data_IF_872736798904
#
_entry.id   IF_872736798904
#
_cell.length_a   1.000
_cell.length_b   1.000
_cell.length_c   1.000
_cell.angle_alpha   90.00
_cell.angle_beta   90.00
_cell.angle_gamma   90.00
#
_symmetry.space_group_name_H-M   'P 1'
#
loop_
_entity.id
_entity.type
_entity.pdbx_description
1 polymer ?
#
# COMPACT_ATOMS: atom_id res chain seq x y z
N UNK A 1 7.06 -3.97 1.53
CA UNK A 1 6.82 -4.70 0.13
C UNK A 1 8.49 -5.29 0.20
N UNK A 2 8.80 -6.66 -0.25
CA UNK A 2 9.61 -7.33 -0.16
C UNK A 2 10.07 -7.46 -1.28
N UNK A 3 10.09 -6.42 -2.13
CA UNK A 3 11.45 -6.34 -3.27
C UNK A 3 10.97 -6.62 -4.28
N UNK A 4 10.00 -8.18 -4.60
CA UNK A 4 10.05 -8.95 -5.53
C UNK A 4 8.78 -8.73 -6.76
N UNK A 5 8.17 -6.97 -6.10
CA UNK A 5 6.63 -7.19 -6.85
C UNK A 5 5.51 -8.33 -6.17
N UNK A 6 4.32 -7.82 -6.88
CA UNK A 6 3.08 -8.99 -6.56
C UNK A 6 3.58 -10.52 -6.33
N UNK A 7 3.13 -11.12 -5.65
CA UNK A 7 2.98 -12.80 -5.63
C UNK A 7 1.38 -12.98 -5.91
N UNK A 8 0.78 -13.92 -6.16
CA UNK A 8 0.08 -14.86 -6.42
C UNK A 8 -1.49 -14.45 -5.64
N UNK A 9 -1.17 -14.49 -4.02
CA UNK A 9 -2.05 -14.10 -3.05
C UNK A 9 -2.42 -12.54 -2.76
N UNK A 10 -1.54 -11.72 -3.59
CA UNK A 10 -2.10 -10.10 -3.55
C UNK A 10 -3.19 -9.82 -4.11
N UNK A 11 -3.13 -10.21 -5.90
CA UNK A 11 -4.52 -10.26 -6.91
C UNK A 11 -5.84 -10.92 -5.95
N UNK A 12 -5.85 -12.19 -5.87
CA UNK A 12 -6.83 -12.78 -4.66
C UNK A 12 -7.65 -12.09 -4.25
N UNK A 13 -7.50 -11.31 -3.19
CA UNK A 13 -8.38 -10.34 -1.71
C UNK A 13 -8.42 -9.12 -2.91
N UNK A 14 -7.61 -8.63 -4.01
CA UNK A 14 -7.67 -7.14 -4.71
C UNK A 14 -9.22 -7.60 -5.87
N UNK A 15 -9.23 -8.65 -6.33
CA UNK A 15 -10.17 -9.10 -7.43
C UNK A 15 -11.42 -9.12 -6.91
N UNK A 16 -11.54 -9.79 -5.71
CA UNK A 16 -12.99 -9.92 -5.19
C UNK A 16 -13.48 -8.56 -4.70
N UNK A 17 -12.28 -7.59 -4.21
CA UNK A 17 -13.23 -6.36 -3.82
C UNK A 17 -13.20 -5.15 -5.21
N UNK A 18 -12.45 -5.63 -5.39
CA UNK A 18 -12.86 -4.58 -7.68
C UNK A 18 -13.98 -5.00 -8.13
N UNK A 19 -14.43 -6.98 -8.14
CA UNK A 19 -15.81 -7.13 -8.94
C UNK A 19 -16.68 -6.71 -8.67
N UNK A 20 -16.86 -6.45 -6.96
CA UNK A 20 -17.83 -6.34 -5.95
C UNK A 20 -18.23 -4.64 -5.79
N UNK A 21 -17.40 -3.66 -5.93
CA UNK A 21 -16.82 -2.46 -6.19
C UNK A 21 -17.31 -1.98 -7.89
N UNK A 22 -17.32 -2.34 -8.99
CA UNK A 22 -17.72 -2.44 -9.82
C UNK A 22 -19.25 -2.51 -9.65
N UNK A 23 -20.09 -4.06 -9.27
CA UNK A 23 -20.87 -4.31 -8.99
C UNK A 23 -21.83 -3.26 -8.51
N UNK A 24 -21.68 -2.32 -7.25
CA UNK A 24 -22.47 -1.50 -6.97
C UNK A 24 -22.01 -0.15 -7.54
N UNK A 25 -21.23 0.01 -7.99
CA UNK A 25 -21.19 1.04 -9.18
C UNK A 25 -22.11 1.28 -9.92
N UNK A 26 -22.20 -0.17 -10.92
CA UNK A 26 -23.26 -0.09 -11.70
C UNK A 26 -24.60 -0.25 -11.36
N UNK A 27 -25.02 -0.19 -9.84
CA UNK A 27 -25.89 -0.14 -8.86
C UNK A 27 -26.30 1.06 -8.71
N UNK A 28 -25.27 2.32 -9.14
CA UNK A 28 -25.72 3.46 -8.78
C UNK A 28 -25.28 3.98 -7.32
N UNK A 29 -24.55 3.23 -6.65
CA UNK A 29 -23.81 3.49 -5.04
C UNK A 29 -22.54 4.26 -5.52
N UNK A 30 -22.32 5.20 -4.74
CA UNK A 30 -21.14 6.00 -4.37
C UNK A 30 -20.12 5.13 -3.91
N UNK A 31 -18.61 4.28 -4.43
CA UNK A 31 -17.85 4.18 -4.15
C UNK A 31 -16.34 4.18 -4.17
N UNK A 32 -15.83 4.02 -2.73
CA UNK A 32 -14.74 4.35 -2.17
C UNK A 32 -13.92 3.08 -2.14
N UNK A 33 -12.98 3.13 -3.29
CA UNK A 33 -11.75 1.59 -3.54
C UNK A 33 -10.56 2.15 -3.91
N UNK A 34 -10.23 2.88 -2.29
CA UNK A 34 -8.62 2.92 -2.31
C UNK A 34 -7.89 1.91 -2.48
N UNK A 35 -6.58 2.07 -2.77
CA UNK A 35 -5.52 1.55 -2.38
C UNK A 35 -4.42 1.88 -1.47
N UNK A 36 -3.35 1.29 -0.86
CA UNK A 36 -2.74 1.37 -0.14
C UNK A 36 -1.51 0.51 0.08
N UNK A 37 -0.25 1.33 0.61
CA UNK A 37 0.88 0.15 0.48
C UNK A 37 1.46 0.58 2.38
N UNK A 38 1.66 -1.19 2.77
CA UNK A 38 2.37 -0.68 3.98
C UNK A 38 3.62 -1.19 4.03
N UNK A 39 4.38 -0.23 3.90
CA UNK A 39 5.13 0.30 3.71
C UNK A 39 6.70 0.38 4.76
N UNK A 40 6.27 -0.13 5.87
CA UNK A 40 7.29 -0.28 6.96
C UNK A 40 7.57 -2.02 7.04
N UNK A 41 9.02 -2.14 7.50
CA UNK A 41 9.15 -3.82 7.15
C UNK A 41 10.74 -4.25 7.70
N UNK A 42 10.92 -5.28 8.45
CA UNK A 42 11.98 -5.66 8.44
C UNK A 42 13.23 -6.27 7.42
N UNK A 43 12.26 -6.77 6.08
CA UNK A 43 12.83 -7.04 5.29
C UNK A 43 13.57 -5.76 4.35
N UNK A 44 12.68 -4.51 4.30
CA UNK A 44 13.38 -3.50 3.85
C UNK A 44 14.69 -3.23 4.63
N UNK A 45 14.96 -3.40 5.82
CA UNK A 45 15.56 -2.77 6.52
C UNK A 45 16.94 -3.48 6.22
N UNK A 46 16.31 -5.02 5.68
CA UNK A 46 17.64 -6.32 5.92
C UNK A 46 18.36 -5.76 4.84
N UNK A 47 17.58 -5.85 3.32
CA UNK A 47 17.59 -5.24 2.21
C UNK A 47 18.57 -4.24 2.04
N UNK A 48 18.07 -3.09 2.62
CA UNK A 48 19.37 -1.82 2.60
C UNK A 48 20.63 -2.44 3.47
N UNK A 49 20.55 -3.02 4.52
CA UNK A 49 21.88 -3.58 5.09
C UNK A 49 22.66 -4.54 4.13
N UNK A 50 22.13 -5.15 2.76
CA UNK A 50 22.86 -5.96 2.39
C UNK A 50 23.46 -5.09 1.17
N UNK A 51 22.51 -4.03 0.95
CA UNK A 51 23.06 -3.63 -0.40
C UNK A 51 23.54 -2.30 -0.31
N UNK A 52 23.40 -1.33 0.72
CA UNK A 52 24.33 -0.32 1.29
C UNK A 52 23.20 0.95 1.02
N UNK A 53 22.00 0.69 0.33
CA UNK A 53 20.93 1.16 -0.39
C UNK A 53 20.26 1.96 0.51
N UNK A 54 19.98 3.05 0.63
CA UNK A 54 18.89 3.50 1.83
C UNK A 54 17.17 3.00 1.71
N UNK A 55 16.89 2.58 3.06
CA UNK A 55 15.10 2.03 2.56
C UNK A 55 13.91 2.34 2.13
N UNK A 56 14.09 3.47 2.05
CA UNK A 56 13.26 4.80 1.41
C UNK A 56 13.23 4.51 0.03
N UNK A 57 14.25 4.66 -0.81
CA UNK A 57 14.69 4.27 -1.88
C UNK A 57 14.16 3.05 -2.61
N UNK A 58 14.57 2.48 -1.87
CA UNK A 58 14.07 0.78 -2.30
C UNK A 58 12.66 0.78 -2.52
N UNK A 59 12.26 1.15 -1.19
CA UNK A 59 10.62 1.26 -0.84
C UNK A 59 9.92 1.60 -1.96
N UNK A 60 10.45 3.04 -2.47
CA UNK A 60 9.52 3.63 -3.87
C UNK A 60 9.39 3.25 -4.89
N UNK A 61 10.76 2.19 -4.94
CA UNK A 61 10.90 1.81 -6.29
C UNK A 61 9.77 0.80 -6.63
N UNK A 62 9.87 -0.02 -5.47
CA UNK A 62 8.78 -1.37 -5.26
C UNK A 62 7.59 -0.76 -5.16
N UNK A 63 7.19 0.34 -4.82
CA UNK A 63 5.15 0.47 -4.87
C UNK A 63 5.19 1.41 -5.94
N UNK A 64 6.49 1.73 -7.14
CA UNK A 64 6.03 2.23 -8.38
C UNK A 64 5.84 0.70 -9.09
N UNK A 65 6.82 -0.06 -9.01
CA UNK A 65 6.51 -1.44 -9.56
C UNK A 65 4.79 -2.20 -8.80
N UNK A 66 4.69 -2.15 -7.76
CA UNK A 66 3.28 -2.75 -7.42
C UNK A 66 2.31 -2.35 -8.09
N UNK A 67 2.80 -0.63 -8.64
CA UNK A 67 1.60 0.49 -8.48
C UNK A 67 1.28 -0.35 -10.29
N UNK A 68 2.35 -0.10 -10.92
CA UNK A 68 2.49 -0.84 -12.61
C UNK A 68 1.96 -2.60 -12.79
N UNK A 69 2.03 -3.12 -11.83
CA UNK A 69 1.62 -4.79 -11.99
C UNK A 69 -0.05 -4.30 -11.48
N UNK A 70 -0.32 -3.61 -10.70
CA UNK A 70 -1.87 -3.59 -10.26
C UNK A 70 -2.35 -3.14 -11.48
N UNK A 71 -2.23 -2.01 -12.12
CA UNK A 71 -3.15 -1.48 -13.39
C UNK A 71 -2.98 -1.94 -14.40
N UNK A 72 -1.92 -3.01 -14.86
CA UNK A 72 -1.59 -4.01 -15.46
C UNK A 72 -2.94 -5.16 -15.70
N UNK A 73 -3.20 -5.11 -14.09
CA UNK A 73 -4.55 -5.90 -14.15
C UNK A 73 -5.90 -5.07 -14.13
N UNK A 74 -5.67 -4.15 -14.35
CA UNK A 74 -7.16 -3.17 -14.95
C UNK A 74 -7.91 -3.06 -13.89
N UNK A 75 -7.78 -3.13 -12.44
CA UNK A 75 -8.33 -2.75 -11.35
C UNK A 75 -8.57 -1.31 -11.76
N UNK A 76 -10.07 -1.20 -10.52
CA UNK A 76 -10.97 0.36 -10.15
C UNK A 76 -10.30 1.05 -9.00
N UNK A 77 -9.29 0.78 -8.50
CA UNK A 77 -9.14 1.45 -7.84
C UNK A 77 -9.10 3.39 -7.99
N UNK A 78 -9.03 3.81 -7.03
CA UNK A 78 -8.97 5.26 -7.09
C UNK A 78 -7.62 5.57 -6.42
N UNK A 79 -6.73 5.85 -7.01
CA UNK A 79 -5.39 6.15 -7.33
C UNK A 79 -5.08 7.65 -6.81
N UNK A 80 -6.08 8.75 -6.37
CA UNK A 80 -6.06 9.85 -6.32
C UNK A 80 -6.05 9.77 -4.61
N UNK A 81 -6.51 8.46 -4.13
CA UNK A 81 -6.64 8.49 -2.87
C UNK A 81 -5.66 7.38 -2.06
N UNK A 82 -4.28 6.88 -2.84
CA UNK A 82 -3.20 6.24 -2.55
C UNK A 82 -2.77 6.60 -1.00
N UNK A 83 -2.27 5.37 -0.46
CA UNK A 83 -1.76 5.95 1.00
C UNK A 83 -0.46 4.65 1.09
N UNK A 84 0.28 5.60 1.82
CA UNK A 84 1.85 5.12 1.71
C UNK A 84 1.78 4.95 3.40
N UNK A 85 2.26 3.97 4.22
CA UNK A 85 2.40 4.03 5.87
C UNK A 85 3.73 4.46 6.30
N UNK A 86 4.20 4.43 5.50
CA UNK A 86 5.86 5.30 5.54
C UNK A 86 5.69 6.72 5.30
N UNK A 87 4.82 7.40 5.01
CA UNK A 87 4.98 8.91 4.52
C UNK A 87 4.63 9.63 5.87
N UNK A 88 5.12 10.49 6.20
CA UNK A 88 5.07 11.46 7.44
C UNK A 88 3.66 11.85 7.97
N UNK A 89 3.20 11.83 6.78
CA UNK A 89 1.21 12.48 7.15
C UNK A 89 0.73 11.56 7.44
N UNK A 90 0.97 10.05 7.64
CA UNK A 90 0.21 9.40 7.58
C UNK A 90 1.01 8.57 9.05
N UNK A 91 2.15 8.06 9.51
CA UNK A 91 2.01 7.63 10.39
C UNK A 91 2.58 8.62 12.08
N UNK A 92 2.50 9.81 11.51
CA UNK A 92 2.70 11.30 12.49
C UNK A 92 1.61 10.77 13.22
N UNK A 93 0.22 10.13 13.17
CA UNK A 93 -0.70 9.81 13.54
C UNK A 93 -0.88 8.78 14.98
N UNK A 94 0.10 7.84 14.32
CA UNK A 94 0.58 6.43 15.27
C UNK A 94 1.63 6.78 16.30
N UNK A 95 2.31 7.81 15.85
CA UNK A 95 3.56 8.32 16.74
C UNK A 95 2.50 9.29 18.08
N UNK A 96 1.39 10.48 17.24
CA UNK A 96 0.61 11.06 18.11
C UNK A 96 0.05 9.85 19.10
N UNK A 97 -0.94 8.56 18.64
CA UNK A 97 -1.87 7.80 19.50
C UNK A 97 -0.47 7.08 20.64
N UNK A 98 0.47 6.64 20.23
CA UNK A 98 1.63 6.19 20.99
C UNK A 98 2.08 7.14 22.00
N UNK A 99 2.41 8.44 22.19
CA UNK A 99 2.44 9.46 22.98
C UNK A 99 1.59 9.33 24.00
N UNK A 100 0.43 9.52 23.89
CA UNK A 100 -1.47 9.69 24.13
C UNK A 100 -0.89 7.97 25.28
N UNK A 101 -1.08 7.38 24.85
CA UNK A 101 -1.02 6.04 25.51
C UNK A 101 0.23 5.79 26.75
N UNK A 102 1.48 6.83 26.44
CA UNK A 102 2.93 6.85 26.97
C UNK A 102 2.54 7.55 28.29
N UNK A 103 1.58 8.63 28.19
CA UNK A 103 1.88 9.42 29.36
C UNK A 103 0.12 9.02 29.96
N UNK A 104 -0.35 8.39 29.79
CA UNK A 104 -1.49 7.80 30.56
C UNK A 104 -0.99 6.90 31.48
#
# INVERSE_FOLDING_TARGET
>A
PSGAGLHVGHPLGYIASDIYSRYKRQKGFNVLHPQGYDSFGLPAEQYAIKTGRHPAKTTAENIDRYREQLDRLGLSFDWTREIRTSNKDYYRWTQWMFIKLFNS
#
